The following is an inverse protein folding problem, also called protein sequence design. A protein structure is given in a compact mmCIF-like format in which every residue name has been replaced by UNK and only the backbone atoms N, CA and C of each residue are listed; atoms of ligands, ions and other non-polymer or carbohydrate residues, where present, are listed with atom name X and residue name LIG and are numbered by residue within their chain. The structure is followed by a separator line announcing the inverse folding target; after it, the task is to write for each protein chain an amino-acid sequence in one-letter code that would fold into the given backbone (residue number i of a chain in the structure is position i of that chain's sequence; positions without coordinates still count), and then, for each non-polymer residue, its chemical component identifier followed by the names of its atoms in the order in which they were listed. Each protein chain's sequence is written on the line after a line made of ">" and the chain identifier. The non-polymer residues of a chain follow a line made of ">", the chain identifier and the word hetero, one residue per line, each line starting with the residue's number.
data_IF_603530096707
#
_entry.id   IF_603530096707
#
_cell.length_a   1.000
_cell.length_b   1.000
_cell.length_c   1.000
_cell.angle_alpha   90.00
_cell.angle_beta   90.00
_cell.angle_gamma   90.00
#
_symmetry.space_group_name_H-M   'P 1'
#
loop_
_entity.id
_entity.type
_entity.pdbx_description
1 polymer ?
#
# COMPACT_ATOMS: atom_id res chain seq x y z
N UNK A 1 -35.52 -16.57 -55.07
CA UNK A 1 -34.59 -16.95 -54.54
C UNK A 1 -33.73 -15.95 -53.40
N UNK A 2 -33.79 -15.69 -52.40
CA UNK A 2 -32.97 -14.76 -51.88
C UNK A 2 -32.47 -14.97 -50.84
N UNK A 3 -31.07 -15.16 -51.02
CA UNK A 3 -29.71 -15.82 -49.96
C UNK A 3 -30.35 -14.78 -48.99
N UNK A 4 -30.31 -15.00 -47.55
CA UNK A 4 -30.23 -14.40 -46.40
C UNK A 4 -28.58 -14.26 -45.70
N UNK A 5 -27.94 -13.64 -46.01
CA UNK A 5 -26.72 -13.82 -45.08
C UNK A 5 -26.52 -13.22 -43.50
N UNK A 6 -27.10 -14.40 -43.24
CA UNK A 6 -26.15 -14.19 -41.39
C UNK A 6 -24.74 -13.66 -41.36
N UNK A 7 -24.56 -12.49 -40.89
CA UNK A 7 -23.49 -12.00 -40.64
C UNK A 7 -23.30 -11.86 -38.84
N UNK A 8 -22.58 -13.05 -38.70
CA UNK A 8 -22.05 -13.66 -37.23
C UNK A 8 -21.11 -12.50 -36.45
N UNK A 9 -21.59 -11.93 -35.73
CA UNK A 9 -20.38 -10.07 -35.34
C UNK A 9 -19.80 -10.99 -33.97
N UNK A 10 -19.15 -11.95 -34.05
CA UNK A 10 -18.33 -12.16 -32.79
C UNK A 10 -18.04 -10.85 -32.42
N UNK A 11 -18.72 -10.66 -30.92
CA UNK A 11 -18.26 -9.68 -29.82
C UNK A 11 -16.81 -10.48 -29.28
N UNK A 12 -15.77 -10.15 -29.39
CA UNK A 12 -14.72 -10.12 -28.46
C UNK A 12 -14.73 -9.67 -27.11
N UNK A 13 -15.45 -10.21 -26.43
CA UNK A 13 -15.39 -9.59 -24.93
C UNK A 13 -14.02 -9.87 -24.48
N UNK A 14 -13.02 -8.41 -24.47
CA UNK A 14 -12.09 -8.44 -23.85
C UNK A 14 -12.40 -8.73 -22.28
N UNK A 15 -12.16 -9.51 -21.78
CA UNK A 15 -12.17 -9.85 -20.22
C UNK A 15 -10.50 -8.94 -19.45
N UNK A 16 -11.09 -7.98 -19.54
CA UNK A 16 -9.86 -7.16 -18.38
C UNK A 16 -9.18 -7.97 -17.17
N UNK A 17 -8.69 -9.19 -16.49
CA UNK A 17 -8.19 -9.29 -15.83
C UNK A 17 -7.37 -8.40 -15.38
N UNK A 18 -7.67 -8.49 -13.81
CA UNK A 18 -7.40 -7.68 -12.86
C UNK A 18 -5.92 -8.49 -12.57
N UNK A 19 -4.74 -7.65 -12.23
CA UNK A 19 -4.13 -8.01 -12.16
C UNK A 19 -3.36 -8.93 -10.88
N UNK A 20 -3.07 -9.73 -10.76
CA UNK A 20 -2.90 -10.47 -9.38
C UNK A 20 -2.17 -9.71 -7.93
N UNK A 21 -1.32 -9.16 -8.29
CA UNK A 21 -0.42 -7.92 -7.54
C UNK A 21 -0.90 -6.26 -8.02
N UNK A 22 -0.67 -5.45 -6.54
CA UNK A 22 -0.75 -3.93 -6.64
C UNK A 22 0.33 -3.54 -7.49
N UNK A 23 0.40 -2.31 -8.00
CA UNK A 23 1.18 -1.98 -9.14
C UNK A 23 1.48 -0.65 -7.82
N UNK A 24 2.45 0.08 -8.97
CA UNK A 24 3.39 1.27 -7.94
C UNK A 24 1.92 2.75 -7.92
N UNK A 25 1.63 2.31 -9.44
CA UNK A 25 0.30 3.71 -9.36
C UNK A 25 -0.84 2.84 -8.28
N UNK A 26 -0.71 2.24 -7.89
CA UNK A 26 -1.91 1.74 -7.29
C UNK A 26 -1.38 2.09 -5.74
N UNK A 27 -0.71 1.69 -5.60
CA UNK A 27 0.59 2.24 -4.19
C UNK A 27 0.53 3.88 -3.79
N UNK A 28 0.83 4.67 -5.14
CA UNK A 28 0.50 5.99 -4.65
C UNK A 28 -0.62 6.33 -4.24
N UNK A 29 -1.87 5.65 -5.19
CA UNK A 29 -3.53 5.89 -5.39
C UNK A 29 -3.91 5.97 -3.96
N UNK A 30 -3.76 4.86 -3.19
CA UNK A 30 -3.81 4.56 -2.02
C UNK A 30 -3.28 5.42 -1.34
N UNK A 31 -1.85 5.78 -1.30
CA UNK A 31 -1.37 6.77 0.21
C UNK A 31 -2.27 8.00 0.20
N UNK A 32 -2.31 8.47 -1.40
CA UNK A 32 -3.50 9.64 -2.09
C UNK A 32 -4.66 9.32 -0.58
N UNK A 33 -5.11 8.49 -1.20
CA UNK A 33 -6.55 8.31 0.39
C UNK A 33 -5.99 8.00 1.63
N UNK A 34 -4.88 7.44 2.05
CA UNK A 34 -4.14 7.68 3.31
C UNK A 34 -4.24 8.94 3.73
N UNK A 35 -3.55 10.15 3.09
CA UNK A 35 -3.35 11.28 3.35
C UNK A 35 -4.82 11.78 3.60
N UNK A 36 -5.54 11.95 2.67
CA UNK A 36 -6.64 12.35 3.07
C UNK A 36 -7.49 12.16 3.79
N UNK A 37 -7.87 10.75 4.10
CA UNK A 37 -8.63 9.91 5.43
C UNK A 37 -8.06 10.13 6.73
N UNK A 38 -6.73 10.21 7.08
CA UNK A 38 -5.86 11.30 8.38
C UNK A 38 -6.41 12.46 9.00
N UNK A 39 -6.19 12.89 7.78
CA UNK A 39 -6.97 15.24 7.77
C UNK A 39 -7.85 14.96 7.87
N UNK A 40 -8.94 14.14 7.68
CA UNK A 40 -10.20 13.78 7.72
C UNK A 40 -10.65 13.56 9.26
N UNK A 41 -9.38 12.59 9.41
CA UNK A 41 -10.09 11.80 11.12
C UNK A 41 -9.09 10.40 11.50
N UNK A 42 -8.15 11.17 11.68
CA UNK A 42 -6.80 10.19 12.09
C UNK A 42 -7.32 8.82 12.86
N UNK A 43 -7.88 8.97 13.62
CA UNK A 43 -8.33 7.92 15.02
C UNK A 43 -9.24 7.01 13.89
N UNK A 44 -10.35 7.45 13.15
CA UNK A 44 -11.12 6.74 11.79
C UNK A 44 -10.09 5.71 10.98
N UNK A 45 -9.56 7.03 10.68
CA UNK A 45 -8.13 6.30 9.76
C UNK A 45 -7.42 4.97 9.94
N UNK A 46 -6.96 5.43 11.25
CA UNK A 46 -6.15 4.16 11.60
C UNK A 46 -6.79 2.78 12.05
N UNK A 47 -7.83 2.91 12.64
CA UNK A 47 -8.78 1.76 12.83
C UNK A 47 -9.09 1.44 11.89
N UNK A 48 -9.62 1.59 10.46
CA UNK A 48 -9.98 1.31 9.45
C UNK A 48 -8.88 0.82 8.38
N UNK A 49 -7.49 1.24 8.53
CA UNK A 49 -6.38 0.97 7.79
C UNK A 49 -5.88 -0.66 8.53
N UNK A 50 -5.65 -0.38 10.13
CA UNK A 50 -5.65 -1.90 10.65
C UNK A 50 -7.17 -2.92 10.21
N UNK A 51 -7.97 -2.74 9.96
CA UNK A 51 -9.13 -3.25 9.53
C UNK A 51 -9.00 -3.73 8.25
N UNK A 52 -8.00 -3.17 7.37
CA UNK A 52 -8.44 -3.21 5.65
C UNK A 52 -9.74 -2.63 5.34
N UNK A 53 -10.02 -1.80 6.09
CA UNK A 53 -11.32 -1.37 5.33
C UNK A 53 -11.63 -0.36 4.71
N UNK A 54 -12.78 -0.25 3.66
CA UNK A 54 -12.87 0.83 2.96
C UNK A 54 -11.76 1.12 1.54
N UNK A 55 -11.54 0.12 1.31
CA UNK A 55 -10.43 -0.03 -0.09
C UNK A 55 -8.91 -0.10 0.57
N UNK A 56 -8.64 0.21 1.93
CA UNK A 56 -7.39 -0.09 2.47
C UNK A 56 -6.64 -1.47 2.63
N UNK A 57 -7.40 -2.03 1.86
CA UNK A 57 -6.46 -3.37 1.40
C UNK A 57 -6.69 -3.96 -0.08
N UNK A 58 -6.05 -4.18 -0.62
CA UNK A 58 -6.48 -4.37 -2.24
C UNK A 58 -5.23 -5.22 -2.30
N UNK A 59 -5.74 -6.73 -2.75
CA UNK A 59 -4.50 -7.44 -3.00
C UNK A 59 -3.48 -7.74 -2.16
N UNK A 60 -2.17 -6.68 -2.34
CA UNK A 60 -1.07 -7.44 -1.95
C UNK A 60 -0.34 -5.82 -1.38
N UNK A 61 -1.33 -5.11 -1.24
CA UNK A 61 -1.28 -3.61 -1.15
C UNK A 61 -2.27 -3.11 0.05
N UNK A 62 -1.30 -2.46 1.33
CA UNK A 62 -1.81 -2.11 2.59
C UNK A 62 -1.28 -0.96 2.94
N UNK A 63 -1.40 -0.15 3.48
CA UNK A 63 -0.92 1.36 4.49
C UNK A 63 -0.34 0.15 5.84
N UNK A 64 0.83 1.10 5.96
CA UNK A 64 0.77 1.31 7.73
C UNK A 64 1.77 2.47 8.10
N UNK A 65 1.11 3.13 9.31
CA UNK A 65 1.88 4.15 9.74
C UNK A 65 2.45 4.23 10.85
N UNK A 66 3.32 5.05 11.83
CA UNK A 66 3.77 4.80 13.04
C UNK A 66 4.18 6.27 13.38
N UNK A 67 3.19 6.86 14.95
CA UNK A 67 3.57 7.80 15.38
C UNK A 67 4.39 8.82 15.60
N UNK A 68 4.49 10.08 16.44
CA UNK A 68 5.98 10.16 16.81
C UNK A 68 6.67 9.77 17.73
N UNK A 69 5.94 8.76 18.54
CA UNK A 69 6.99 8.06 19.16
C UNK A 69 7.66 6.72 18.75
N UNK A 70 7.53 6.66 17.17
CA UNK A 70 8.12 5.79 16.78
C UNK A 70 7.60 4.48 16.50
N UNK A 71 6.33 4.09 17.06
CA UNK A 71 5.10 2.73 17.32
C UNK A 71 4.68 2.69 16.09
N UNK A 72 4.22 1.66 15.66
CA UNK A 72 3.04 1.53 14.54
C UNK A 72 1.74 1.77 14.96
N UNK A 73 1.21 2.41 14.57
CA UNK A 73 -0.13 2.86 14.93
C UNK A 73 -1.54 2.43 13.68
N UNK A 74 -1.05 1.45 12.81
CA UNK A 74 -2.00 1.61 11.89
C UNK A 74 -0.48 0.03 11.42
N UNK A 75 -0.83 -1.73 10.92
CA UNK A 75 -0.36 -2.32 10.58
C UNK A 75 -1.11 -3.59 10.57
N UNK A 76 -1.25 -4.15 9.43
CA UNK A 76 -1.66 -5.86 9.80
C UNK A 76 -0.75 -6.58 10.22
N UNK A 77 0.52 -6.61 10.85
CA UNK A 77 1.06 -7.58 11.51
C UNK A 77 2.38 -6.91 12.35
N UNK A 78 2.44 -5.60 12.87
CA UNK A 78 3.15 -5.31 13.69
C UNK A 78 2.75 -4.03 14.28
N UNK A 79 1.42 -3.96 14.84
CA UNK A 79 1.03 -3.13 15.18
C UNK A 79 1.07 -2.94 16.84
N UNK A 80 1.48 -1.74 17.04
CA UNK A 80 2.33 -1.82 18.15
C UNK A 80 3.89 -1.89 18.78
N UNK A 81 3.90 -2.31 17.87
CA UNK A 81 5.67 -2.72 17.74
C UNK A 81 6.39 -1.73 17.63
N UNK A 82 7.54 -1.38 17.50
CA UNK A 82 8.75 -0.31 16.90
C UNK A 82 8.36 0.02 15.40
N UNK A 83 8.12 1.33 14.96
CA UNK A 83 8.39 1.29 13.78
C UNK A 83 10.50 1.86 13.28
N UNK A 84 10.05 2.43 14.49
CA UNK A 84 11.21 3.41 13.90
C UNK A 84 12.64 2.04 14.00
N UNK A 85 12.78 1.31 14.29
CA UNK A 85 13.42 0.20 15.26
C UNK A 85 13.33 -0.87 13.83
N UNK A 86 12.31 -0.88 12.97
CA UNK A 86 11.96 -1.73 12.07
C UNK A 86 13.21 -1.93 10.97
N UNK A 87 13.55 -2.91 11.24
CA UNK A 87 14.26 -4.08 9.96
C UNK A 87 13.87 -4.77 9.42
N UNK A 88 14.44 -4.58 7.22
CA UNK A 88 13.80 -5.83 6.89
C UNK A 88 14.47 -7.01 7.20
N UNK A 89 13.75 -8.09 5.87
CA UNK A 89 14.62 -9.15 5.89
C UNK A 89 16.29 -9.70 6.14
N UNK A 90 17.01 -8.40 5.55
CA UNK A 90 18.36 -8.48 5.34
C UNK A 90 18.86 -7.89 6.50
N UNK A 91 18.27 -7.47 7.66
CA UNK A 91 18.52 -6.54 8.58
C UNK A 91 19.45 -4.68 8.48
N UNK A 92 18.56 -4.47 7.54
CA UNK A 92 18.88 -3.38 6.58
C UNK A 92 17.77 -2.10 7.68
N UNK A 93 17.88 -1.20 8.49
CA UNK A 93 17.40 0.01 8.92
C UNK A 93 16.28 0.58 8.01
N UNK A 94 15.02 0.04 7.91
CA UNK A 94 14.12 0.86 7.13
C UNK A 94 13.03 1.60 7.83
N UNK A 95 13.14 1.26 9.07
CA UNK A 95 11.85 2.16 10.30
C UNK A 95 12.70 3.66 10.17
N UNK A 96 13.45 3.68 10.44
CA UNK A 96 14.34 4.84 10.30
C UNK A 96 14.63 5.58 8.97
N UNK A 97 14.76 5.12 8.08
CA UNK A 97 14.84 5.78 6.88
C UNK A 97 12.91 6.50 6.30
N UNK A 98 11.96 5.42 6.89
CA UNK A 98 11.27 6.30 6.18
C UNK A 98 10.78 7.51 7.59
N UNK A 99 11.19 7.39 8.91
CA UNK A 99 11.25 8.49 9.48
C UNK A 99 11.83 9.52 8.80
N UNK A 100 13.08 9.68 8.47
CA UNK A 100 13.96 10.47 7.60
C UNK A 100 13.70 11.01 6.61
N UNK A 101 12.90 10.72 5.73
CA UNK A 101 12.21 10.67 4.35
C UNK A 101 10.49 11.48 4.68
N UNK A 102 9.93 10.89 5.62
CA UNK A 102 9.23 11.44 5.56
C UNK A 102 8.38 12.72 5.92
N UNK A 103 7.98 13.08 5.13
CA UNK A 103 7.71 15.26 4.89
C UNK A 103 6.71 15.20 4.52
N UNK A 104 5.44 16.26 4.58
CA UNK A 104 4.36 16.44 4.96
C UNK A 104 4.18 17.57 3.08
N UNK A 105 3.47 17.15 2.36
CA UNK A 105 3.13 17.15 0.55
C UNK A 105 4.49 16.54 -0.11
N UNK A 106 5.37 15.64 0.29
CA UNK A 106 6.35 14.96 -0.37
C UNK A 106 5.82 13.71 -0.36
N UNK A 107 6.14 12.73 -1.38
CA UNK A 107 6.10 11.18 -1.25
C UNK A 107 7.75 11.03 -1.48
N UNK A 108 8.06 10.25 -0.84
CA UNK A 108 9.76 9.81 -0.96
C UNK A 108 9.48 8.04 -0.97
N UNK A 109 10.49 7.15 -1.22
CA UNK A 109 11.04 6.38 -1.93
C UNK A 109 11.72 5.55 -0.98
N UNK A 110 11.48 4.19 -0.10
CA UNK A 110 12.30 3.40 0.29
C UNK A 110 11.94 2.38 -0.19
N UNK A 111 13.42 1.41 -0.66
CA UNK A 111 13.82 0.06 -1.20
C UNK A 111 13.84 -1.17 -0.19
N UNK A 112 13.32 -2.03 0.31
CA UNK A 112 13.45 -2.70 1.27
C UNK A 112 13.02 -4.01 0.70
N UNK A 113 13.14 -5.78 1.66
CA UNK A 113 12.55 -6.84 1.09
C UNK A 113 11.87 -6.98 2.20
N UNK A 114 10.46 -7.53 1.40
CA UNK A 114 9.79 -7.97 2.92
C UNK A 114 8.64 -9.22 2.11
N UNK A 115 8.11 -9.70 2.58
CA UNK A 115 7.17 -10.98 2.21
C UNK A 115 5.70 -10.51 1.84
N UNK A 116 4.99 -10.87 1.18
CA UNK A 116 3.73 -10.35 0.90
C UNK A 116 2.79 -11.03 1.91
N UNK A 117 1.92 -11.28 1.62
CA UNK A 117 1.01 -11.14 2.78
C UNK A 117 0.48 -12.57 2.26
N UNK A 118 0.96 -13.71 3.30
CA UNK A 118 0.34 -15.13 3.07
C UNK A 118 1.44 -16.06 2.38
N UNK A 119 2.66 -15.27 2.19
CA UNK A 119 4.17 -15.49 1.75
C UNK A 119 5.52 -15.65 2.83
N UNK A 120 6.22 -16.08 2.97
CA UNK A 120 7.19 -16.73 3.94
C UNK A 120 8.49 -15.91 2.98
N UNK A 121 8.47 -16.30 1.59
CA UNK A 121 9.72 -15.67 0.44
C UNK A 121 10.05 -13.71 0.66
N UNK A 122 10.85 -13.16 1.15
CA UNK A 122 11.22 -12.38 0.85
C UNK A 122 11.33 -11.36 -0.36
N UNK A 123 10.60 -10.45 -0.86
CA UNK A 123 10.98 -10.03 -2.10
C UNK A 123 10.93 -8.67 -2.48
N UNK A 124 11.41 -7.72 -3.17
CA UNK A 124 11.87 -6.67 -3.52
C UNK A 124 10.57 -5.87 -3.18
N UNK A 125 10.01 -4.43 -2.08
CA UNK A 125 9.33 -3.98 -1.94
C UNK A 125 10.02 -2.47 -1.69
N UNK A 126 8.83 -1.59 -2.66
CA UNK A 126 9.10 0.08 -3.03
C UNK A 126 7.83 0.44 -1.79
N UNK A 127 8.52 0.54 -0.53
CA UNK A 127 7.87 2.03 -0.16
C UNK A 127 7.49 3.16 -0.24
N UNK A 128 6.28 3.99 -0.54
CA UNK A 128 5.93 4.94 -0.99
C UNK A 128 6.02 6.07 0.87
N UNK A 129 6.56 6.30 1.23
CA UNK A 129 6.19 7.53 2.05
C UNK A 129 6.21 8.67 2.56
N UNK A 130 5.26 9.54 3.38
CA UNK A 130 4.81 10.59 3.47
C UNK A 130 4.42 10.40 5.01
N UNK A 131 4.51 12.20 5.63
CA UNK A 131 4.16 12.85 6.38
C UNK A 131 2.43 13.35 6.44
N UNK A 132 1.64 13.08 7.59
CA UNK A 132 0.36 13.64 7.50
C UNK A 132 0.15 13.85 8.86
N UNK A 133 -0.09 14.81 9.34
CA UNK A 133 -0.07 15.34 10.66
C UNK A 133 0.47 14.81 11.41
N UNK A 134 1.22 14.14 12.51
CA UNK A 134 1.87 13.45 13.28
C UNK A 134 2.00 11.94 12.98
N UNK A 135 1.84 11.61 11.82
CA UNK A 135 1.91 10.20 11.52
C UNK A 135 2.95 10.08 10.54
N UNK A 136 3.50 8.96 10.30
CA UNK A 136 4.29 8.50 9.20
C UNK A 136 3.66 7.42 8.62
N UNK A 137 3.37 7.52 7.45
CA UNK A 137 2.23 6.26 6.09
C UNK A 137 3.10 6.35 5.31
N UNK A 138 3.24 4.94 5.21
CA UNK A 138 3.80 4.32 3.94
C UNK A 138 2.53 3.74 3.06
N UNK A 139 2.49 3.07 1.77
CA UNK A 139 1.83 1.67 0.94
C UNK A 139 3.64 1.26 0.37
N UNK A 140 3.00 0.16 0.16
CA UNK A 140 4.64 -0.24 -0.68
C UNK A 140 3.85 -1.29 -1.71
N UNK A 141 4.17 -1.29 -3.22
CA UNK A 141 4.27 -2.35 -3.59
C UNK A 141 5.74 -3.15 -4.17
N UNK A 142 5.24 -4.38 -4.00
CA UNK A 142 5.88 -5.47 -4.77
C UNK A 142 6.66 -5.70 -5.97
N UNK A 143 8.03 -5.48 -6.08
CA UNK A 143 8.54 -5.50 -7.74
C UNK A 143 8.04 -7.09 -8.14
#
# INVERSE_FOLDING_TARGET
>A
MRKLLLSVCCTLSLTAQAAEFGTADEAKAMLEKVVAAVKADKAGALAKFNKGEAGFKDRDLYPFCGGPDGIFTASPRLLGQSMKDFKDKTGKAVGEAFYQQAAEGKVSEVPYLWTRPGNDTPVEKVGFVTKVADQVCVVGYYK
#
